data_IF_058841250764
#
_entry.id   IF_058841250764
#
_cell.length_a   1.000
_cell.length_b   1.000
_cell.length_c   1.000
_cell.angle_alpha   90.00
_cell.angle_beta   90.00
_cell.angle_gamma   90.00
#
_symmetry.space_group_name_H-M   'P 1'
#
loop_
_entity.id
_entity.type
_entity.pdbx_description
1 polymer ?
#
# COMPACT_ATOMS: atom_id res chain seq x y z
N UNK A 1 20.24 15.45 -5.76
CA UNK A 1 20.24 15.44 -4.59
C UNK A 1 20.31 14.54 -4.38
N UNK A 2 20.28 13.85 -4.56
CA UNK A 2 20.32 12.12 -5.07
C UNK A 2 20.84 11.67 -3.98
N UNK A 3 21.31 11.97 -3.41
CA UNK A 3 22.39 11.31 -2.34
C UNK A 3 21.69 10.33 -1.50
N UNK A 4 20.47 10.58 -1.15
CA UNK A 4 19.94 9.74 -0.34
C UNK A 4 20.07 8.49 -0.59
N UNK A 5 20.48 7.59 0.37
CA UNK A 5 20.55 5.75 0.07
C UNK A 5 19.32 5.27 0.21
N UNK A 6 19.29 3.87 -0.82
CA UNK A 6 17.80 3.35 -0.68
C UNK A 6 18.44 2.10 -0.25
N UNK A 7 17.34 1.24 0.45
CA UNK A 7 16.46 1.83 1.61
C UNK A 7 16.76 2.77 2.33
N UNK A 8 15.98 4.02 2.64
CA UNK A 8 15.95 4.71 3.96
C UNK A 8 16.31 4.27 5.17
N UNK A 9 16.76 5.05 5.70
CA UNK A 9 16.96 3.96 7.46
C UNK A 9 15.64 4.59 8.30
N UNK A 10 15.00 4.31 9.14
CA UNK A 10 13.42 4.53 9.91
C UNK A 10 14.03 6.83 10.38
N UNK A 11 15.27 6.61 10.65
CA UNK A 11 15.50 8.09 11.23
C UNK A 11 14.86 8.94 9.56
N UNK A 12 15.87 8.75 8.93
CA UNK A 12 15.94 9.12 7.45
C UNK A 12 14.41 9.14 6.94
N UNK A 13 13.71 8.24 7.01
CA UNK A 13 12.43 8.48 6.16
C UNK A 13 11.36 8.93 6.76
N UNK A 14 11.07 9.17 8.36
CA UNK A 14 10.71 9.42 9.20
C UNK A 14 10.76 10.93 9.21
N UNK A 15 12.27 11.32 8.79
CA UNK A 15 12.46 13.10 8.46
C UNK A 15 11.85 13.64 7.31
N UNK A 16 12.22 12.82 6.11
CA UNK A 16 11.42 13.22 4.78
C UNK A 16 9.78 13.17 4.91
N UNK A 17 9.50 11.99 5.37
CA UNK A 17 7.56 12.11 5.80
C UNK A 17 7.08 13.36 6.15
N UNK A 18 7.95 13.08 8.11
CA UNK A 18 6.61 14.40 8.76
C UNK A 18 7.80 15.12 9.41
N UNK A 19 9.48 15.48 9.71
CA UNK A 19 9.82 16.32 10.01
C UNK A 19 9.95 17.49 9.14
N UNK A 20 10.94 17.38 7.80
CA UNK A 20 11.23 18.10 7.43
C UNK A 20 9.96 17.70 5.60
N UNK A 21 9.36 17.65 5.42
CA UNK A 21 8.10 16.98 4.31
C UNK A 21 8.95 17.37 2.87
N UNK A 22 9.17 16.48 1.93
CA UNK A 22 10.22 16.71 0.68
C UNK A 22 8.27 17.39 -0.03
N UNK A 23 8.59 17.85 -1.47
CA UNK A 23 7.26 18.29 -1.89
C UNK A 23 6.70 16.87 -2.41
N UNK A 24 5.32 16.89 -2.58
CA UNK A 24 4.70 15.56 -3.23
C UNK A 24 5.52 14.85 -4.10
N UNK A 25 5.97 15.61 -5.54
CA UNK A 25 6.26 15.35 -6.10
C UNK A 25 7.97 14.20 -6.16
N UNK A 26 8.53 14.74 -5.12
CA UNK A 26 9.58 13.92 -4.32
C UNK A 26 9.09 13.10 -3.74
N UNK A 27 7.98 13.27 -2.96
CA UNK A 27 7.21 11.61 -2.01
C UNK A 27 6.95 10.79 -2.40
N UNK A 28 6.57 10.88 -3.78
CA UNK A 28 5.67 9.73 -5.01
C UNK A 28 6.94 9.62 -5.56
N UNK A 29 7.95 10.12 -5.57
CA UNK A 29 9.32 9.19 -6.41
C UNK A 29 9.86 8.16 -5.47
N UNK A 30 10.04 8.87 -4.08
CA UNK A 30 10.46 7.97 -2.99
C UNK A 30 9.40 6.70 -3.03
N UNK A 31 8.02 6.69 -2.84
CA UNK A 31 7.13 5.73 -3.36
C UNK A 31 7.27 4.48 -4.39
N UNK A 32 7.40 5.87 -5.62
CA UNK A 32 7.72 4.39 -6.68
C UNK A 32 9.05 3.53 -6.37
N UNK A 33 10.01 3.82 -6.23
CA UNK A 33 11.26 3.66 -5.87
C UNK A 33 11.23 1.85 -4.80
N UNK A 34 10.15 2.10 -3.31
CA UNK A 34 10.30 1.36 -2.96
C UNK A 34 8.78 0.42 -3.72
N UNK A 35 7.76 0.62 -3.88
CA UNK A 35 6.90 -0.01 -5.00
C UNK A 35 7.60 -0.96 -6.08
N UNK A 36 8.57 -0.42 -6.85
CA UNK A 36 9.41 -1.10 -7.54
C UNK A 36 10.41 -2.66 -6.99
N UNK A 37 10.80 -1.83 -5.53
CA UNK A 37 11.70 -2.97 -4.81
C UNK A 37 10.78 -4.16 -4.40
N UNK A 38 9.12 -3.81 -4.38
CA UNK A 38 8.62 -4.92 -3.66
C UNK A 38 7.97 -4.09 -2.52
N UNK A 39 8.27 -3.21 -1.54
CA UNK A 39 7.89 -2.72 0.10
C UNK A 39 7.32 -1.70 -0.32
N UNK A 40 5.65 -2.75 -0.50
CA UNK A 40 4.54 -1.95 -1.13
C UNK A 40 4.29 -1.41 0.48
N UNK A 41 4.49 -1.69 1.72
CA UNK A 41 3.89 -1.12 2.63
C UNK A 41 4.44 0.28 2.82
N UNK A 42 5.82 0.17 2.74
CA UNK A 42 6.57 1.73 2.78
C UNK A 42 6.07 2.18 0.98
N UNK A 43 5.96 2.40 0.41
CA UNK A 43 5.34 2.49 -0.95
C UNK A 43 3.92 3.60 -0.50
N UNK A 44 3.37 2.50 -0.18
CA UNK A 44 1.93 3.52 0.83
C UNK A 44 2.14 4.72 1.28
N UNK A 45 2.95 4.64 2.44
CA UNK A 45 3.21 5.81 3.13
C UNK A 45 3.74 7.13 2.32
N UNK A 46 4.52 6.79 1.64
CA UNK A 46 4.86 7.89 0.72
C UNK A 46 3.77 8.42 -0.07
N UNK A 47 2.96 7.50 -0.90
CA UNK A 47 2.21 7.97 -1.74
C UNK A 47 0.88 8.69 -0.93
N UNK A 48 0.64 8.46 0.75
CA UNK A 48 -0.44 9.08 1.42
C UNK A 48 -0.05 9.95 1.70
N UNK A 49 1.76 10.74 2.30
CA UNK A 49 1.85 12.05 2.51
C UNK A 49 1.93 12.67 1.64
N UNK A 50 2.36 11.94 0.20
CA UNK A 50 2.38 12.90 -1.09
C UNK A 50 0.68 13.33 -1.60
N UNK A 51 -0.35 12.51 -1.41
CA UNK A 51 -1.46 12.97 -1.29
C UNK A 51 -2.05 12.25 -2.69
N UNK A 52 -0.80 10.89 -3.53
CA UNK A 52 -1.16 11.06 -5.08
C UNK A 52 -2.23 10.12 -4.94
N UNK A 53 -3.05 10.65 -5.40
CA UNK A 53 -4.47 9.19 -5.35
C UNK A 53 -4.23 8.38 -6.34
N UNK A 54 -3.99 8.78 -7.34
CA UNK A 54 -3.85 7.73 -8.60
C UNK A 54 -2.97 6.58 -8.33
N UNK A 55 -1.70 7.05 -7.81
CA UNK A 55 -0.95 5.89 -7.18
C UNK A 55 -1.91 4.72 -6.42
N UNK A 56 -2.29 5.51 -5.21
CA UNK A 56 -2.80 5.09 -4.24
C UNK A 56 -4.29 4.04 -4.75
N UNK A 57 -4.94 4.35 -5.73
CA UNK A 57 -5.86 3.39 -6.45
C UNK A 57 -4.99 2.72 -7.09
N UNK A 58 -3.76 2.48 -7.74
CA UNK A 58 -3.33 1.64 -8.13
C UNK A 58 -2.67 0.63 -7.42
N UNK A 59 -2.20 0.82 -6.03
CA UNK A 59 -2.23 0.08 -5.30
C UNK A 59 -3.25 -0.71 -4.61
N UNK A 60 -4.63 -0.18 -5.09
CA UNK A 60 -5.46 -1.48 -4.54
C UNK A 60 -5.45 -2.87 -5.47
N UNK A 61 -5.11 -2.54 -6.68
CA UNK A 61 -4.94 -3.70 -7.30
C UNK A 61 -3.77 -4.44 -7.21
N UNK A 62 -2.89 -3.47 -6.88
CA UNK A 62 -1.18 -4.54 -6.41
C UNK A 62 -1.58 -4.83 -5.45
N UNK A 63 -2.49 -4.73 -4.01
CA UNK A 63 -2.60 -5.23 -2.92
C UNK A 63 -3.15 -6.71 -3.28
N UNK A 64 -4.39 -6.69 -4.27
CA UNK A 64 -4.92 -7.75 -4.89
C UNK A 64 -4.33 -8.83 -5.30
N UNK A 65 -3.13 -8.14 -6.13
CA UNK A 65 -2.41 -9.62 -6.88
C UNK A 65 -1.39 -10.03 -5.91
N UNK A 66 -1.10 -9.09 -5.08
CA UNK A 66 -0.10 -9.93 -3.77
C UNK A 66 -0.83 -10.71 -2.52
N UNK A 67 -1.73 -10.34 -2.85
CA UNK A 67 -2.93 -10.91 -1.76
C UNK A 67 -2.86 -10.79 -0.31
N UNK A 68 -2.85 -9.32 -0.32
CA UNK A 68 -2.00 -8.55 1.03
C UNK A 68 -2.97 -8.31 1.70
N UNK A 69 -3.93 -8.58 1.98
CA UNK A 69 -5.57 -8.23 3.34
C UNK A 69 -4.87 -6.33 4.10
N UNK A 70 -3.60 -6.65 4.77
CA UNK A 70 -4.04 -5.80 5.23
C UNK A 70 -2.90 -4.46 4.32
N UNK A 71 -2.04 -4.36 2.90
CA UNK A 71 -2.13 -3.32 2.09
C UNK A 71 -3.86 -3.03 1.64
N UNK A 72 -4.16 -3.73 1.34
CA UNK A 72 -5.54 -3.20 1.00
C UNK A 72 -6.69 -2.49 1.70
N UNK A 73 -6.97 -2.99 2.92
CA UNK A 73 -7.49 -1.74 4.28
C UNK A 73 -6.61 -0.58 4.60
N UNK A 74 -5.35 -0.81 4.43
CA UNK A 74 -4.44 0.03 4.82
C UNK A 74 -4.44 1.51 3.69
N UNK A 75 -4.26 0.99 1.93
CA UNK A 75 -4.47 1.85 1.10
C UNK A 75 -6.18 2.41 1.07
N UNK A 76 -7.07 1.60 0.93
CA UNK A 76 -8.68 2.22 1.53
C UNK A 76 -8.45 2.93 2.59
N UNK A 77 -8.35 3.28 3.60
CA UNK A 77 -8.32 3.95 4.61
C UNK A 77 -7.22 5.18 4.03
N UNK A 78 -6.36 4.92 3.60
CA UNK A 78 -5.46 6.34 2.39
C UNK A 78 -6.66 7.39 1.55
N UNK A 79 -7.67 6.30 1.22
CA UNK A 79 -8.10 6.97 0.24
C UNK A 79 -9.67 7.55 1.14
N UNK A 80 -9.76 6.97 2.09
CA UNK A 80 -10.90 7.12 2.47
C UNK A 80 -12.37 6.33 1.78
N UNK A 81 -12.04 5.44 1.63
CA UNK A 81 -13.06 4.93 0.91
C UNK A 81 -13.26 3.52 1.74
N UNK A 82 -14.34 2.80 1.85
CA UNK A 82 -14.69 1.67 2.67
C UNK A 82 -13.75 -0.10 1.44
N UNK A 83 -13.08 -0.71 1.92
CA UNK A 83 -12.44 -1.63 0.88
C UNK A 83 -14.06 -2.26 0.61
N UNK A 84 -13.91 -2.67 -1.16
CA UNK A 84 -15.32 -2.80 -2.09
C UNK A 84 -15.31 -4.31 -1.70
N UNK A 85 -16.49 -4.65 -2.22
CA UNK A 85 -16.45 -6.54 -2.35
C UNK A 85 -16.12 -6.90 -3.26
N UNK A 86 -16.22 -6.20 -4.13
CA UNK A 86 -14.87 -6.75 -5.72
C UNK A 86 -14.12 -7.17 -5.43
N UNK A 87 -13.29 -5.89 -4.52
CA UNK A 87 -11.48 -6.28 -4.49
C UNK A 87 -11.82 -7.02 -3.29
N UNK A 88 -12.50 -7.67 -2.47
CA UNK A 88 -12.52 -8.39 -0.88
C UNK A 88 -12.24 -9.94 -2.08
N UNK A 89 -13.18 -9.78 -3.03
CA UNK A 89 -13.57 -11.50 -3.55
C UNK A 89 -12.86 -11.47 -3.94
N UNK A 90 -11.62 -10.35 -5.26
CA UNK A 90 -10.61 -10.80 -6.23
C UNK A 90 -9.36 -11.16 -5.56
N UNK A 91 -9.24 -10.56 -3.91
CA UNK A 91 -8.36 -10.82 -3.32
C UNK A 91 -8.66 -12.36 -2.54
N UNK A 92 -9.42 -12.70 -2.29
CA UNK A 92 -9.72 -13.85 -1.94
C UNK A 92 -9.93 -15.17 -2.69
N UNK A 93 -9.81 -14.90 -3.93
CA UNK A 93 -9.76 -15.90 -4.92
C UNK A 93 -7.61 -15.57 -4.89
N UNK A 94 -7.38 -14.71 -5.12
CA UNK A 94 -6.05 -14.80 -5.43
C UNK A 94 -5.04 -15.42 -4.35
N UNK A 95 -5.85 -15.33 -2.77
CA UNK A 95 -5.27 -16.09 -1.43
C UNK A 95 -5.21 -17.03 -1.96
N UNK A 96 -6.52 -17.65 -2.24
CA UNK A 96 -6.63 -19.30 -1.64
C UNK A 96 -5.48 -19.77 -3.29
N UNK A 97 -5.43 -19.28 -4.59
CA UNK A 97 -4.28 -19.84 -5.35
C UNK A 97 -2.82 -19.65 -5.07
N UNK A 98 -2.69 -18.79 -4.08
CA UNK A 98 -1.37 -18.46 -3.69
C UNK A 98 -1.00 -19.49 -2.29
N UNK A 99 -2.29 -20.11 -2.12
CA UNK A 99 -2.05 -21.11 -0.70
C UNK A 99 -1.56 -20.22 0.68
N UNK A 100 -2.90 -19.27 0.50
CA UNK A 100 -2.94 -18.55 1.36
C UNK A 100 -3.95 -18.31 2.52
N UNK A 101 -4.05 -19.53 2.96
CA UNK A 101 -5.38 -19.88 3.60
C UNK A 101 -6.00 -19.11 4.60
N UNK A 102 -4.82 -18.87 5.57
CA UNK A 102 -5.09 -17.86 6.90
C UNK A 102 -5.71 -16.47 5.89
N UNK A 103 -5.02 -16.02 5.07
CA UNK A 103 -5.45 -14.48 4.31
C UNK A 103 -6.70 -15.22 3.90
N UNK A 104 -7.19 -15.95 2.80
CA UNK A 104 -8.52 -15.90 2.37
C UNK A 104 -9.68 -15.93 3.41
N UNK A 105 -9.11 -16.82 4.52
CA UNK A 105 -9.84 -17.29 5.89
C UNK A 105 -10.28 -15.67 6.45
N UNK A 106 -9.43 -14.62 6.66
CA UNK A 106 -9.79 -13.52 7.72
C UNK A 106 -10.20 -12.45 6.33
N UNK A 107 -10.29 -13.17 5.15
CA UNK A 107 -11.15 -12.01 3.88
C UNK A 107 -12.60 -12.44 3.86
N UNK A 108 -12.76 -13.64 4.09
CA UNK A 108 -14.25 -14.15 4.87
C UNK A 108 -15.27 -12.99 5.97
N UNK A 109 -14.45 -13.03 6.76
CA UNK A 109 -14.97 -12.26 7.86
C UNK A 109 -15.45 -10.58 7.24
N UNK A 110 -14.29 -10.26 6.58
CA UNK A 110 -14.80 -8.77 5.82
C UNK A 110 -16.14 -9.06 4.89
N UNK A 111 -16.22 -9.97 3.67
CA UNK A 111 -16.73 -10.31 3.26
C UNK A 111 -18.68 -10.11 3.66
N UNK A 112 -18.63 -10.81 4.77
CA UNK A 112 -19.84 -11.26 5.45
C UNK A 112 -20.47 -9.86 6.15
N UNK A 113 -19.31 -8.86 6.23
CA UNK A 113 -20.40 -7.62 6.71
C UNK A 113 -20.06 -6.48 5.63
N UNK A 114 -19.92 -6.55 4.55
CA UNK A 114 -19.68 -5.76 3.54
C UNK A 114 -20.67 -5.51 2.53
#
# INVERSE_FOLDING_TARGET
MASAKFPLTVAEKHKILFTTPEPPAELSAWGSRYEKAGNLHDALEFYQAAQDRPALERLLDVAVEAADLLLLLNTCKALGIPPSKSHLQALQDRAHSAGKAETARKVSLFLVTA
#
